data_IF_411048832007
#
_entry.id   IF_411048832007
#
_cell.length_a   1.000
_cell.length_b   1.000
_cell.length_c   1.000
_cell.angle_alpha   90.00
_cell.angle_beta   90.00
_cell.angle_gamma   90.00
#
_symmetry.space_group_name_H-M   'P 1'
#
loop_
_entity.id
_entity.type
_entity.pdbx_description
1 polymer ?
#
# COMPACT_ATOMS: atom_id res chain seq x y z
N UNK A 1 9.20 -54.40 -8.32
CA UNK A 1 10.35 -52.99 -7.47
C UNK A 1 10.06 -51.88 -7.67
N UNK A 2 10.92 -51.05 -8.52
CA UNK A 2 10.56 -49.66 -9.07
C UNK A 2 9.19 -49.45 -9.29
N UNK A 3 8.27 -50.57 -10.11
CA UNK A 3 7.14 -49.96 -10.41
C UNK A 3 5.39 -49.79 -9.22
N UNK A 4 6.28 -51.10 -8.24
CA UNK A 4 5.37 -50.86 -6.91
C UNK A 4 5.61 -49.89 -5.75
N UNK A 5 7.20 -49.33 -5.86
CA UNK A 5 7.33 -47.80 -5.11
C UNK A 5 6.80 -46.98 -6.32
N UNK A 6 6.91 -46.95 -7.23
CA UNK A 6 5.72 -45.67 -8.09
C UNK A 6 4.48 -45.55 -7.28
N UNK A 7 3.85 -46.53 -7.57
CA UNK A 7 2.45 -46.70 -6.86
C UNK A 7 2.25 -46.53 -5.74
N UNK A 8 2.90 -46.72 -5.03
CA UNK A 8 2.83 -46.55 -3.90
C UNK A 8 2.88 -45.16 -3.31
N UNK A 9 4.07 -44.52 -3.61
CA UNK A 9 4.48 -43.24 -3.66
C UNK A 9 3.04 -42.14 -4.24
N UNK A 10 2.45 -42.65 -5.52
CA UNK A 10 1.57 -41.79 -6.29
C UNK A 10 0.04 -42.31 -5.43
N UNK A 11 0.15 -43.36 -4.46
CA UNK A 11 -1.07 -43.56 -3.33
C UNK A 11 -0.93 -42.65 -2.29
N UNK A 12 0.19 -42.96 -1.96
CA UNK A 12 0.18 -41.27 -0.29
C UNK A 12 0.30 -40.06 -0.95
N UNK A 13 0.19 -39.86 -2.35
CA UNK A 13 0.34 -38.27 -2.35
C UNK A 13 -1.45 -38.10 -2.68
N UNK A 14 -1.98 -39.37 -3.26
CA UNK A 14 -3.33 -39.20 -3.25
C UNK A 14 -4.25 -39.21 -1.75
N UNK A 15 -3.92 -39.63 -1.34
CA UNK A 15 -4.27 -39.64 0.72
C UNK A 15 -4.21 -38.17 1.07
N UNK A 16 -3.12 -37.50 0.93
CA UNK A 16 -2.50 -36.32 1.61
C UNK A 16 -3.84 -35.22 1.41
N UNK A 17 -4.79 -35.35 -0.27
CA UNK A 17 -5.37 -34.32 -0.78
C UNK A 17 -6.76 -34.26 -0.17
N UNK A 18 -7.05 -35.01 0.26
CA UNK A 18 -8.61 -35.38 1.29
C UNK A 18 -8.77 -34.47 2.54
N UNK A 19 -7.32 -34.40 3.08
CA UNK A 19 -7.60 -33.29 4.68
C UNK A 19 -8.28 -32.33 4.61
N UNK A 20 -8.15 -31.72 3.60
CA UNK A 20 -8.63 -29.76 3.42
C UNK A 20 -9.68 -29.55 3.01
N UNK A 21 -10.78 -29.90 3.07
CA UNK A 21 -11.82 -29.05 3.62
C UNK A 21 -12.85 -29.64 4.26
N UNK A 22 -13.14 -29.89 5.44
CA UNK A 22 -14.38 -29.72 5.87
C UNK A 22 -14.68 -28.51 6.95
N UNK A 23 -14.76 -27.21 6.13
CA UNK A 23 -14.94 -26.28 6.52
C UNK A 23 -16.73 -25.99 7.01
N UNK A 24 -17.08 -26.14 7.98
CA UNK A 24 -18.83 -26.20 8.08
C UNK A 24 -19.45 -25.30 7.29
N UNK A 25 -20.22 -25.79 6.33
CA UNK A 25 -21.32 -25.22 5.29
C UNK A 25 -21.78 -23.67 5.94
N UNK A 26 -21.77 -23.38 7.15
CA UNK A 26 -22.52 -22.43 7.94
C UNK A 26 -21.25 -21.08 7.48
N UNK A 27 -19.60 -21.62 7.73
CA UNK A 27 -18.63 -20.56 7.74
C UNK A 27 -18.49 -20.04 5.75
N UNK A 28 -18.96 -20.48 5.12
CA UNK A 28 -18.81 -20.57 3.65
C UNK A 28 -18.93 -18.88 3.62
N UNK A 29 -19.75 -18.25 3.77
CA UNK A 29 -20.32 -16.90 3.84
C UNK A 29 -19.49 -15.93 4.18
N UNK A 30 -18.90 -16.31 4.97
CA UNK A 30 -17.61 -15.05 5.84
C UNK A 30 -16.31 -15.27 4.64
N UNK A 31 -16.02 -16.91 4.36
CA UNK A 31 -14.89 -17.05 3.57
C UNK A 31 -15.12 -16.12 1.81
N UNK A 32 -16.52 -16.41 1.50
CA UNK A 32 -16.32 -15.88 0.03
C UNK A 32 -16.46 -14.21 0.35
N UNK A 33 -16.33 -13.95 1.46
CA UNK A 33 -16.64 -12.44 2.02
C UNK A 33 -14.84 -11.90 1.98
N UNK A 34 -14.31 -12.92 2.58
CA UNK A 34 -12.47 -12.79 2.68
C UNK A 34 -12.02 -12.79 1.27
N UNK A 35 -12.55 -13.69 0.45
CA UNK A 35 -11.93 -13.22 -0.98
C UNK A 35 -12.19 -12.23 -1.95
N UNK A 36 -13.45 -11.85 -1.58
CA UNK A 36 -13.89 -10.70 -2.47
C UNK A 36 -13.06 -9.46 -1.96
N UNK A 37 -12.88 -9.54 -0.51
CA UNK A 37 -11.89 -8.29 -0.52
C UNK A 37 -10.70 -8.53 -0.85
N UNK A 38 -9.98 -10.19 -0.48
CA UNK A 38 -8.54 -10.04 -1.67
C UNK A 38 -8.25 -9.94 -2.52
N UNK A 39 -10.07 -10.11 -3.57
CA UNK A 39 -9.86 -10.07 -5.18
C UNK A 39 -9.95 -8.50 -5.56
N UNK A 40 -10.93 -7.54 -4.39
CA UNK A 40 -10.46 -6.34 -4.56
C UNK A 40 -9.50 -5.78 -3.90
N UNK A 41 -8.52 -6.22 -3.42
CA UNK A 41 -6.58 -5.75 -2.97
C UNK A 41 -6.03 -5.74 -4.86
N UNK A 42 -5.89 -7.08 -5.02
CA UNK A 42 -5.20 -7.52 -6.34
C UNK A 42 -5.81 -6.57 -7.50
N UNK A 43 -7.01 -5.45 -7.67
CA UNK A 43 -7.30 -4.61 -7.97
C UNK A 43 -6.16 -2.85 -8.11
N UNK A 44 -6.11 -2.33 -9.06
CA UNK A 44 -5.17 -1.34 -9.17
C UNK A 44 -6.05 -0.44 -8.16
N UNK A 45 -5.55 0.30 -6.42
CA UNK A 45 -5.92 0.94 -5.93
C UNK A 45 -5.48 2.14 -5.35
N UNK A 46 -6.24 3.05 -4.93
CA UNK A 46 -5.27 4.32 -4.63
C UNK A 46 -4.85 3.73 -3.14
N UNK A 47 -3.89 4.47 -2.41
CA UNK A 47 -3.07 4.26 -1.46
C UNK A 47 -3.96 4.02 -0.13
N UNK A 48 -4.77 5.02 0.20
CA UNK A 48 -5.77 5.32 1.26
C UNK A 48 -6.78 4.26 1.05
N UNK A 49 -7.45 3.90 -0.19
CA UNK A 49 -8.44 2.46 -0.07
C UNK A 49 -7.43 1.02 -0.35
N UNK A 50 -6.41 0.89 -0.44
CA UNK A 50 -5.62 -0.04 -0.24
C UNK A 50 -5.37 -0.10 1.51
N UNK A 51 -5.32 0.78 1.73
CA UNK A 51 -5.12 1.07 3.68
C UNK A 51 -6.40 0.70 4.51
N UNK A 52 -7.64 1.16 3.58
CA UNK A 52 -8.71 0.90 3.97
C UNK A 52 -9.19 -0.40 3.66
N UNK A 53 -8.71 -1.79 2.92
CA UNK A 53 -9.35 -2.88 2.66
C UNK A 53 -8.04 -3.74 3.14
N UNK A 54 -6.94 -3.31 3.58
CA UNK A 54 -6.29 -4.24 4.39
C UNK A 54 -6.97 -4.70 5.97
N UNK A 55 -7.41 -3.29 6.92
CA UNK A 55 -7.98 -3.50 7.51
C UNK A 55 -9.67 -4.29 7.60
N UNK A 56 -9.78 -4.07 6.27
CA UNK A 56 -11.53 -4.91 6.35
C UNK A 56 -11.00 -6.39 6.40
N UNK A 57 -9.54 -6.83 5.26
CA UNK A 57 -9.29 -8.14 5.38
C UNK A 57 -8.79 -8.75 6.82
N UNK A 58 -8.44 -8.41 7.18
CA UNK A 58 -7.77 -8.68 8.80
C UNK A 58 -9.31 -8.98 9.66
N UNK A 59 -10.25 -7.91 9.57
CA UNK A 59 -11.46 -8.10 10.24
C UNK A 59 -11.89 -9.69 9.43
N UNK A 60 -12.37 -9.88 8.49
CA UNK A 60 -12.99 -10.27 8.20
C UNK A 60 -11.99 -11.90 8.12
N UNK A 61 -10.81 -11.91 7.87
CA UNK A 61 -10.15 -13.44 8.59
C UNK A 61 -10.50 -13.53 9.83
N UNK A 62 -10.18 -13.01 11.08
CA UNK A 62 -10.82 -13.13 11.96
C UNK A 62 -11.70 -13.58 12.27
N UNK A 63 -13.11 -12.83 11.57
CA UNK A 63 -14.21 -13.57 11.66
C UNK A 63 -14.57 -15.10 11.09
N UNK A 64 -13.68 -15.14 9.52
CA UNK A 64 -13.56 -16.92 9.37
C UNK A 64 -13.27 -17.41 10.30
N UNK A 65 -11.92 -17.26 10.55
CA UNK A 65 -11.13 -18.22 11.64
C UNK A 65 -12.02 -18.46 13.06
N UNK A 66 -12.55 -17.46 13.61
CA UNK A 66 -13.65 -17.91 14.47
C UNK A 66 -14.77 -18.97 14.19
N UNK A 67 -15.39 -18.55 12.91
CA UNK A 67 -16.43 -19.14 12.48
C UNK A 67 -15.75 -20.82 12.44
N UNK A 68 -14.48 -21.13 11.60
CA UNK A 68 -14.26 -22.46 11.91
C UNK A 68 -13.45 -23.39 12.85
N UNK A 69 -13.15 -22.38 13.66
CA UNK A 69 -12.78 -22.72 15.34
C UNK A 69 -14.21 -22.71 16.09
N UNK A 70 -15.35 -22.43 15.93
CA UNK A 70 -16.54 -22.64 16.79
C UNK A 70 -16.29 -21.37 17.95
N UNK A 71 -15.83 -20.46 17.67
CA UNK A 71 -15.34 -19.36 19.11
C UNK A 71 -16.20 -17.89 18.24
N UNK A 72 -17.05 -18.11 17.53
CA UNK A 72 -17.51 -16.87 16.89
C UNK A 72 -18.82 -16.48 17.80
N UNK A 73 -18.22 -15.18 18.31
CA UNK A 73 -19.18 -14.56 19.57
C UNK A 73 -20.49 -14.29 18.47
N UNK A 74 -22.02 -14.54 19.22
CA UNK A 74 -23.02 -14.42 18.82
C UNK A 74 -23.27 -12.95 18.79
N UNK A 75 -24.15 -12.23 17.85
CA UNK A 75 -23.78 -11.00 17.49
C UNK A 75 -25.11 -10.50 18.17
N UNK A 76 -24.29 -9.47 19.35
CA UNK A 76 -25.24 -9.14 20.06
C UNK A 76 -26.19 -8.18 19.18
N UNK A 77 -27.60 -8.54 19.17
CA UNK A 77 -28.46 -7.20 18.66
C UNK A 77 -28.26 -5.68 18.67
N UNK A 78 -27.49 -5.46 17.27
CA UNK A 78 -26.63 -3.60 17.25
C UNK A 78 -27.78 -3.17 17.28
N UNK A 79 -28.68 -2.24 18.11
CA UNK A 79 -29.69 -1.35 18.69
C UNK A 79 -29.09 -0.56 17.39
N UNK A 80 -30.42 0.15 16.72
CA UNK A 80 -30.54 0.47 15.06
C UNK A 80 -30.41 2.02 16.13
N UNK A 81 -28.83 2.51 15.92
CA UNK A 81 -28.52 3.78 16.35
C UNK A 81 -29.18 4.73 15.26
N UNK A 82 -30.21 5.13 15.60
CA UNK A 82 -30.59 6.57 14.42
C UNK A 82 -29.51 7.36 14.34
N UNK A 83 -29.65 7.27 12.69
CA UNK A 83 -28.38 8.09 11.90
C UNK A 83 -29.16 9.79 12.54
N UNK A 84 -28.01 10.87 13.61
CA UNK A 84 -29.19 11.98 13.40
C UNK A 84 -29.19 12.54 12.12
N UNK A 85 -30.45 13.33 11.83
CA UNK A 85 -30.77 13.80 10.61
C UNK A 85 -29.99 14.76 10.48
N UNK A 86 -28.79 15.08 9.90
CA UNK A 86 -27.99 16.53 9.35
C UNK A 86 -28.68 17.47 9.38
N UNK A 87 -29.18 18.57 9.87
CA UNK A 87 -29.97 19.65 9.73
C UNK A 87 -29.22 20.69 9.11
N UNK A 88 -29.37 20.80 7.87
CA UNK A 88 -28.25 21.61 7.27
C UNK A 88 -29.25 23.22 7.62
N UNK A 89 -28.70 23.49 8.88
CA UNK A 89 -28.87 25.01 9.57
C UNK A 89 -27.36 25.82 9.92
N UNK A 90 -27.08 26.28 8.66
CA UNK A 90 -25.83 27.30 7.73
C UNK A 90 -26.12 28.12 9.75
N UNK A 91 -25.26 28.06 10.91
CA UNK A 91 -24.93 29.37 11.72
C UNK A 91 -24.19 30.08 10.74
N UNK A 92 -24.87 31.27 11.14
CA UNK A 92 -23.56 32.42 10.75
C UNK A 92 -22.05 32.14 12.11
N UNK A 93 -20.74 31.73 10.92
CA UNK A 93 -19.95 31.77 12.58
C UNK A 93 -19.82 33.13 12.52
N UNK A 94 -20.13 33.85 14.20
CA UNK A 94 -18.97 34.97 14.09
C UNK A 94 -17.99 34.71 15.29
N UNK A 95 -17.24 35.36 14.18
CA UNK A 95 -14.74 35.30 14.45
C UNK A 95 -15.41 35.98 15.84
N UNK A 96 -15.32 35.42 17.01
CA UNK A 96 -15.34 36.45 17.95
C UNK A 96 -13.78 35.43 18.62
N UNK A 97 -12.73 35.74 18.75
CA UNK A 97 -11.35 35.69 18.75
C UNK A 97 -11.25 35.19 20.17
N UNK A 98 -11.10 34.58 20.77
CA UNK A 98 -11.00 34.36 22.44
C UNK A 98 -9.65 35.16 22.53
N UNK A 99 -9.64 35.59 23.89
CA UNK A 99 -8.20 36.10 24.58
C UNK A 99 -7.67 35.36 24.76
N UNK A 100 -6.37 36.09 24.11
CA UNK A 100 -5.07 35.25 24.23
C UNK A 100 -4.02 34.76 25.23
N UNK A 101 -4.56 33.87 25.70
CA UNK A 101 -3.86 33.40 27.35
C UNK A 101 -2.33 32.76 26.66
N UNK A 102 -1.31 33.72 26.95
CA UNK A 102 -0.25 33.71 26.68
C UNK A 102 0.37 32.31 27.54
N UNK A 103 0.07 30.81 27.07
CA UNK A 103 0.97 30.00 27.35
C UNK A 103 2.36 29.75 26.64
N UNK A 104 3.52 29.50 27.63
CA UNK A 104 4.86 29.95 27.73
C UNK A 104 4.96 28.90 26.22
N UNK A 105 5.20 29.13 25.12
CA UNK A 105 5.80 28.40 24.00
C UNK A 105 6.77 27.62 24.20
N UNK A 106 6.58 26.02 24.39
CA UNK A 106 7.41 24.97 24.75
C UNK A 106 8.22 24.98 23.36
N UNK A 107 9.48 25.19 23.31
CA UNK A 107 10.45 25.13 22.51
C UNK A 107 9.95 24.22 21.43
N UNK A 108 9.94 24.08 20.25
CA UNK A 108 9.36 22.80 19.37
C UNK A 108 11.01 22.70 19.16
N UNK A 109 11.57 21.44 19.46
CA UNK A 109 12.93 20.60 19.29
C UNK A 109 12.90 20.76 17.34
N UNK A 110 14.21 21.36 16.89
CA UNK A 110 14.09 21.37 15.37
C UNK A 110 13.82 20.39 14.72
N UNK A 111 13.15 20.07 14.17
CA UNK A 111 13.05 18.89 12.98
C UNK A 111 14.09 18.70 12.04
N UNK A 112 15.25 17.87 12.88
CA UNK A 112 16.20 17.62 11.44
C UNK A 112 16.18 16.85 10.89
N UNK A 113 15.91 16.84 9.84
CA UNK A 113 15.68 16.06 8.28
C UNK A 113 16.05 15.38 8.15
N UNK A 114 16.83 14.15 8.76
CA UNK A 114 17.33 12.94 9.27
C UNK A 114 17.89 12.63 10.52
N UNK A 115 17.68 11.55 10.87
CA UNK A 115 18.18 10.48 11.86
C UNK A 115 19.52 9.96 12.19
N UNK A 116 20.00 10.48 11.39
CA UNK A 116 21.68 9.49 11.21
C UNK A 116 22.47 11.03 10.42
N UNK A 117 23.52 10.33 11.22
CA UNK A 117 24.44 11.08 11.36
C UNK A 117 25.85 10.68 10.25
N UNK A 118 25.11 10.08 9.11
CA UNK A 118 26.15 9.09 8.36
C UNK A 118 26.13 10.38 6.70
N UNK A 119 26.97 10.10 6.34
CA UNK A 119 27.13 11.51 5.33
C UNK A 119 25.83 10.50 4.10
N UNK A 120 25.24 11.83 3.43
CA UNK A 120 24.30 11.18 2.66
C UNK A 120 25.30 11.47 1.11
N UNK A 121 26.31 10.33 0.83
CA UNK A 121 26.45 10.10 -0.62
C UNK A 121 25.37 9.50 -1.84
N UNK A 122 25.29 10.80 -2.20
CA UNK A 122 24.81 11.28 -3.45
C UNK A 122 25.38 10.41 -4.59
N UNK A 123 25.46 8.88 -4.77
CA UNK A 123 25.57 8.13 -5.62
C UNK A 123 25.19 8.58 -7.09
N UNK A 124 25.99 9.20 -7.95
CA UNK A 124 26.09 9.50 -9.11
C UNK A 124 26.14 8.71 -10.32
N UNK A 125 25.95 8.41 -11.22
CA UNK A 125 26.78 7.83 -12.31
C UNK A 125 27.82 7.90 -12.45
N UNK A 126 28.31 9.31 -13.02
CA UNK A 126 29.35 9.99 -13.42
C UNK A 126 29.59 10.58 -12.44
N UNK A 127 31.02 11.09 -12.26
CA UNK A 127 31.95 12.03 -11.55
C UNK A 127 32.83 12.96 -11.95
N UNK A 128 33.33 13.74 -11.23
CA UNK A 128 34.11 14.70 -12.24
C UNK A 128 33.51 15.36 -12.82
N UNK A 129 34.71 15.26 -13.85
CA UNK A 129 34.40 16.23 -15.40
C UNK A 129 33.84 15.67 -16.31
N UNK A 130 33.32 14.61 -16.04
CA UNK A 130 32.39 13.65 -16.52
C UNK A 130 30.99 13.82 -16.41
N UNK A 131 30.64 13.96 -15.11
CA UNK A 131 29.86 14.57 -14.39
C UNK A 131 29.00 16.21 -15.11
N UNK A 132 30.50 17.00 -14.72
CA UNK A 132 30.21 18.62 -15.43
C UNK A 132 29.61 18.07 -16.78
N UNK A 133 30.56 17.46 -18.08
CA UNK A 133 29.73 17.53 -19.27
C UNK A 133 28.22 16.85 -19.46
N UNK A 134 27.96 15.96 -18.47
CA UNK A 134 26.85 15.64 -18.39
C UNK A 134 25.84 16.69 -18.76
N UNK A 135 26.07 17.31 -17.45
CA UNK A 135 24.87 18.46 -17.13
C UNK A 135 24.96 19.24 -17.79
N UNK A 136 26.25 19.69 -19.04
CA UNK A 136 25.99 20.27 -20.14
C UNK A 136 25.50 20.02 -20.97
N UNK A 137 25.40 18.37 -21.82
CA UNK A 137 24.85 17.56 -22.27
C UNK A 137 23.66 17.60 -22.38
N UNK A 138 23.33 16.99 -21.51
CA UNK A 138 21.77 16.60 -20.81
C UNK A 138 20.91 17.55 -20.68
N UNK A 139 20.14 18.28 -21.02
CA UNK A 139 18.73 19.28 -20.90
C UNK A 139 17.37 18.68 -21.55
N UNK A 140 17.00 18.02 -20.33
CA UNK A 140 15.39 17.77 -19.93
C UNK A 140 14.67 18.68 -20.29
N UNK A 141 13.43 18.06 -21.36
CA UNK A 141 12.54 19.05 -21.76
C UNK A 141 11.32 19.44 -20.13
N UNK A 142 11.25 20.69 -19.87
CA UNK A 142 10.11 21.13 -19.09
C UNK A 142 9.37 20.60 -18.63
N UNK A 143 8.61 19.35 -19.31
CA UNK A 143 7.57 18.67 -18.82
C UNK A 143 8.43 17.31 -18.01
N UNK A 144 9.29 16.81 -17.94
CA UNK A 144 10.77 15.99 -17.09
C UNK A 144 10.67 16.36 -15.66
N UNK A 145 10.61 17.94 -15.48
CA UNK A 145 10.83 18.52 -14.25
C UNK A 145 10.07 18.06 -13.18
N UNK A 146 8.50 17.57 -14.09
CA UNK A 146 6.91 17.51 -13.52
C UNK A 146 6.29 16.92 -14.38
N UNK A 147 6.35 15.61 -14.48
CA UNK A 147 5.25 14.52 -15.03
C UNK A 147 4.00 14.81 -14.83
N UNK A 148 3.11 15.13 -15.33
CA UNK A 148 1.72 14.89 -15.20
C UNK A 148 0.73 13.76 -14.48
N UNK A 149 1.57 12.75 -15.98
CA UNK A 149 0.89 11.12 -15.75
C UNK A 149 2.22 10.57 -15.93
N UNK A 150 2.18 8.95 -15.39
CA UNK A 150 2.50 8.06 -15.52
C UNK A 150 3.70 7.69 -16.85
N UNK A 151 2.88 7.91 -17.92
CA UNK A 151 3.09 7.76 -18.88
C UNK A 151 4.28 8.70 -19.60
N UNK A 152 3.93 10.02 -19.33
CA UNK A 152 4.94 11.26 -19.32
C UNK A 152 6.53 10.83 -18.56
N UNK A 153 6.13 10.23 -17.59
CA UNK A 153 6.99 9.73 -16.77
C UNK A 153 8.63 8.51 -17.25
N UNK A 154 7.63 7.65 -17.83
CA UNK A 154 8.25 6.99 -18.68
C UNK A 154 8.83 6.94 -20.04
N UNK A 155 7.91 8.07 -20.65
CA UNK A 155 8.87 8.63 -21.48
C UNK A 155 9.70 9.08 -21.21
N UNK A 156 9.92 10.08 -20.54
CA UNK A 156 11.03 11.09 -19.62
C UNK A 156 12.33 10.20 -19.11
N UNK A 157 12.12 8.79 -18.62
CA UNK A 157 12.81 8.30 -18.37
C UNK A 157 13.60 7.19 -19.31
N UNK A 158 13.10 7.01 -20.46
CA UNK A 158 13.92 6.22 -21.50
C UNK A 158 14.43 7.46 -22.22
N UNK A 159 13.74 8.74 -22.59
CA UNK A 159 14.41 9.40 -23.32
C UNK A 159 16.03 9.93 -22.27
N UNK A 160 16.00 9.90 -21.14
CA UNK A 160 17.14 10.40 -20.58
C UNK A 160 18.16 8.90 -20.91
N UNK A 161 17.57 7.70 -20.74
CA UNK A 161 18.77 6.38 -20.93
C UNK A 161 19.02 6.43 -22.20
N UNK A 162 18.67 6.77 -23.22
CA UNK A 162 18.51 6.94 -24.68
C UNK A 162 19.87 7.87 -24.85
N UNK A 163 19.84 9.55 -24.41
CA UNK A 163 20.78 10.37 -24.20
C UNK A 163 22.03 9.87 -23.23
N UNK A 164 21.86 9.26 -22.04
CA UNK A 164 22.81 8.51 -21.67
C UNK A 164 23.70 7.68 -22.43
N UNK A 165 23.22 6.71 -23.33
CA UNK A 165 23.86 6.07 -24.08
C UNK A 165 24.45 6.52 -25.45
N UNK A 166 24.34 7.93 -26.06
CA UNK A 166 24.49 8.26 -27.19
C UNK A 166 25.97 9.18 -26.29
N UNK A 167 25.43 9.88 -24.93
CA UNK A 167 26.79 10.68 -24.41
C UNK A 167 28.22 9.33 -23.38
N UNK A 168 27.14 8.03 -23.51
CA UNK A 168 28.48 7.36 -23.15
C UNK A 168 29.58 6.97 -24.61
N UNK A 169 28.86 6.60 -25.73
CA UNK A 169 29.53 6.85 -27.03
C UNK A 169 30.51 7.83 -27.31
N UNK A 170 30.03 8.87 -27.19
CA UNK A 170 30.80 10.29 -27.53
C UNK A 170 31.94 10.80 -26.26
N UNK A 171 31.53 10.05 -25.00
CA UNK A 171 32.23 10.57 -24.30
C UNK A 171 33.14 9.24 -23.79
#
# INVERSE_FOLDING_TARGET
MKRIILFSLMLMTLLSAFLATAGKKQCQGYRNKLDNIQAQQRQANSHKRSNSLATKETKARDTWWQCETGKLKPKSKKKKKSKPKKSHKKKPKKISSPPSDHKPYKKIKPLVPFASNNPVVMRSKYQGEKLQAWLTFYQPAKMCARPKSTQQFAACVEDKRLQQTEFDKSY
#
